data_IF_506015492714
#
_entry.id   IF_506015492714
#
_cell.length_a   1.000
_cell.length_b   1.000
_cell.length_c   1.000
_cell.angle_alpha   90.00
_cell.angle_beta   90.00
_cell.angle_gamma   90.00
#
_symmetry.space_group_name_H-M   'P 1'
#
loop_
_entity.id
_entity.type
_entity.pdbx_description
1 polymer ?
#
# COMPACT_ATOMS: atom_id res chain seq x y z
N UNK A 1 -19.31 -3.38 18.05
CA UNK A 1 -18.59 -4.77 17.17
C UNK A 1 -18.69 -4.00 15.75
N UNK A 2 -17.56 -4.23 15.28
CA UNK A 2 -17.45 -3.98 13.43
C UNK A 2 -17.49 -5.49 12.68
N UNK A 3 -18.46 -5.35 11.90
CA UNK A 3 -18.46 -6.52 10.95
C UNK A 3 -18.24 -6.00 9.21
N UNK A 4 -17.77 -6.90 8.32
CA UNK A 4 -16.68 -6.70 7.34
C UNK A 4 -16.82 -7.80 6.23
N UNK A 5 -17.45 -7.29 5.20
CA UNK A 5 -17.90 -8.49 4.15
C UNK A 5 -17.94 -7.40 2.62
N UNK A 6 -17.34 -8.65 2.10
CA UNK A 6 -17.26 -8.47 0.09
C UNK A 6 -18.60 -8.41 -0.41
N UNK A 7 -19.43 -8.26 -0.13
CA UNK A 7 -21.05 -8.53 -0.94
C UNK A 7 -21.48 -7.07 -1.68
N UNK A 8 -21.29 -7.21 -2.91
CA UNK A 8 -21.87 -6.30 -3.60
C UNK A 8 -20.36 -6.04 -4.30
N UNK A 9 -19.34 -6.21 -4.00
CA UNK A 9 -18.07 -5.87 -4.67
C UNK A 9 -17.74 -6.03 -5.89
N UNK A 10 -18.92 -6.83 -7.11
CA UNK A 10 -19.07 -6.54 -8.20
C UNK A 10 -19.48 -5.84 -9.25
N UNK A 11 -20.53 -5.14 -8.22
CA UNK A 11 -21.45 -4.10 -8.68
C UNK A 11 -19.89 -2.55 -8.45
N UNK A 12 -19.27 -2.64 -7.59
CA UNK A 12 -18.30 -1.74 -7.27
C UNK A 12 -17.35 -1.98 -8.59
N UNK A 13 -16.87 -3.40 -9.02
CA UNK A 13 -15.48 -3.45 -9.81
C UNK A 13 -15.92 -3.35 -11.42
N UNK A 14 -17.32 -3.29 -11.20
CA UNK A 14 -17.69 -2.84 -12.85
C UNK A 14 -17.82 -1.66 -13.23
N UNK A 15 -17.94 -1.00 -11.77
CA UNK A 15 -18.39 0.72 -11.90
C UNK A 15 -16.97 1.45 -13.17
N UNK A 16 -17.10 1.55 -13.82
CA UNK A 16 -15.64 2.48 -14.77
C UNK A 16 -15.22 4.21 -13.72
N UNK A 17 -16.29 4.22 -13.42
CA UNK A 17 -15.95 5.55 -12.72
C UNK A 17 -15.28 5.51 -11.19
N UNK A 18 -14.19 6.96 -11.06
CA UNK A 18 -13.25 6.39 -9.90
C UNK A 18 -13.79 6.68 -9.03
N UNK A 19 -15.37 7.11 -8.57
CA UNK A 19 -16.24 7.48 -7.50
C UNK A 19 -17.26 5.85 -7.79
N UNK A 20 -17.73 5.82 -6.32
CA UNK A 20 -19.37 5.31 -6.23
C UNK A 20 -20.45 5.89 -6.29
N UNK A 21 -20.80 5.50 -7.24
CA UNK A 21 -22.35 6.63 -7.77
C UNK A 21 -23.50 6.16 -6.85
N UNK A 22 -24.51 7.19 -6.96
CA UNK A 22 -25.66 6.56 -5.77
C UNK A 22 -26.16 5.24 -6.38
N UNK A 23 -26.46 5.40 -7.43
CA UNK A 23 -26.96 4.09 -8.08
C UNK A 23 -26.27 2.94 -7.84
N UNK A 24 -24.47 2.67 -7.60
CA UNK A 24 -24.52 1.40 -7.68
C UNK A 24 -24.09 1.38 -5.92
N UNK A 25 -23.89 2.44 -5.38
CA UNK A 25 -24.50 2.16 -3.57
C UNK A 25 -25.91 1.68 -3.18
N UNK A 26 -26.99 2.39 -4.40
CA UNK A 26 -28.41 1.42 -3.80
C UNK A 26 -28.31 0.18 -4.23
N UNK A 27 -27.44 -0.31 -5.82
CA UNK A 27 -28.00 -1.93 -5.81
C UNK A 27 -27.13 -2.85 -4.66
N UNK A 28 -25.83 -1.96 -4.17
CA UNK A 28 -25.17 -2.58 -2.92
C UNK A 28 -25.92 -3.29 -2.32
N UNK A 29 -26.85 -1.87 -1.59
CA UNK A 29 -27.78 -1.68 -0.24
C UNK A 29 -29.02 -2.88 -1.01
N UNK A 30 -29.21 -3.19 -1.79
CA UNK A 30 -30.66 -3.77 -2.05
C UNK A 30 -29.82 -5.01 -2.29
N UNK A 31 -28.61 -5.54 -2.28
CA UNK A 31 -27.93 -6.98 -2.41
C UNK A 31 -27.92 -7.32 -0.82
N UNK A 32 -27.41 -6.26 0.18
CA UNK A 32 -27.32 -6.55 1.55
C UNK A 32 -28.84 -6.81 2.07
N UNK A 33 -29.97 -5.88 1.59
CA UNK A 33 -31.19 -6.51 2.00
C UNK A 33 -31.28 -7.57 1.90
N UNK A 34 -31.22 -8.09 0.37
CA UNK A 34 -31.37 -9.55 0.29
C UNK A 34 -30.75 -10.47 1.06
N UNK A 35 -29.42 -10.40 1.37
CA UNK A 35 -28.74 -10.86 1.90
C UNK A 35 -29.16 -11.44 3.23
N UNK A 36 -29.29 -10.73 3.80
CA UNK A 36 -28.96 -10.51 5.58
C UNK A 36 -30.49 -9.70 5.95
N UNK A 37 -31.17 -11.18 7.23
CA UNK A 37 -32.11 -10.62 7.60
C UNK A 37 -32.56 -9.41 7.86
N UNK A 38 -34.11 -8.91 8.04
CA UNK A 38 -34.51 -7.76 8.37
C UNK A 38 -33.92 -7.84 9.95
N UNK A 39 -33.82 -8.38 10.68
CA UNK A 39 -33.84 -8.25 12.67
C UNK A 39 -32.22 -8.04 12.66
N UNK A 40 -31.43 -9.12 11.76
CA UNK A 40 -30.04 -8.30 11.69
C UNK A 40 -29.79 -6.81 11.34
N UNK A 41 -30.10 -6.59 10.69
CA UNK A 41 -29.92 -5.03 9.81
C UNK A 41 -30.18 -4.05 10.76
N UNK A 42 -31.35 -4.35 11.34
CA UNK A 42 -32.25 -3.37 11.87
C UNK A 42 -30.95 -3.05 13.85
N UNK A 43 -30.53 -4.13 13.73
CA UNK A 43 -29.33 -3.88 14.65
C UNK A 43 -28.25 -3.41 14.84
N UNK A 44 -27.81 -3.33 13.57
CA UNK A 44 -26.55 -2.35 12.90
C UNK A 44 -26.70 -0.81 13.41
N UNK A 45 -25.92 -0.19 13.69
CA UNK A 45 -25.90 1.38 13.95
C UNK A 45 -25.92 1.63 12.70
N UNK A 46 -24.82 1.62 11.36
CA UNK A 46 -24.62 1.78 10.54
C UNK A 46 -24.60 1.18 9.19
N UNK A 47 -24.23 0.99 8.27
CA UNK A 47 -23.67 0.30 6.99
C UNK A 47 -22.66 1.19 6.03
N UNK A 48 -21.38 1.14 6.26
CA UNK A 48 -20.61 2.04 4.95
C UNK A 48 -19.92 1.36 3.79
N UNK A 49 -20.29 2.03 3.10
CA UNK A 49 -20.00 1.47 1.80
C UNK A 49 -18.41 1.68 1.23
N UNK A 50 -17.49 1.18 1.19
CA UNK A 50 -15.86 1.66 0.53
C UNK A 50 -15.86 1.95 -0.62
N UNK A 51 -15.41 3.07 -0.97
CA UNK A 51 -14.93 3.27 -2.40
C UNK A 51 -14.12 2.92 -2.62
N UNK A 52 -13.64 3.00 -4.09
CA UNK A 52 -12.38 2.25 -4.63
C UNK A 52 -11.54 3.37 -4.06
N UNK A 53 -10.29 2.23 -4.06
CA UNK A 53 -8.32 3.40 -3.86
C UNK A 53 -8.51 3.97 -5.14
N UNK A 54 -8.21 5.13 -4.80
CA UNK A 54 -7.72 6.05 -5.67
C UNK A 54 -6.03 5.95 -5.78
N UNK A 55 -5.14 6.67 -6.72
CA UNK A 55 -3.96 6.41 -6.62
C UNK A 55 -3.44 7.36 -6.09
N UNK A 56 -3.80 8.21 -5.07
CA UNK A 56 -3.33 8.84 -4.11
C UNK A 56 -3.17 7.91 -3.08
N UNK A 57 -4.37 7.24 -2.54
CA UNK A 57 -4.78 6.41 -1.69
C UNK A 57 -3.73 5.38 -1.57
N UNK A 58 -3.42 4.84 -2.70
CA UNK A 58 -2.66 3.84 -3.03
C UNK A 58 -1.44 4.23 -2.45
N UNK A 59 -0.72 5.76 -3.28
CA UNK A 59 0.68 5.92 -2.52
C UNK A 59 0.76 6.23 -1.58
N UNK A 60 0.23 6.43 -0.78
CA UNK A 60 -0.19 7.08 0.81
C UNK A 60 -0.22 5.36 1.95
N UNK A 61 -0.49 4.28 0.64
CA UNK A 61 -0.53 2.78 1.79
C UNK A 61 0.81 2.50 1.37
N UNK A 62 1.23 2.99 0.29
CA UNK A 62 2.60 2.50 -0.29
C UNK A 62 3.36 3.03 0.88
N UNK A 63 3.64 4.66 1.16
CA UNK A 63 4.59 5.45 2.21
C UNK A 63 4.22 4.84 3.55
N UNK A 64 3.07 4.22 3.87
CA UNK A 64 2.97 3.44 4.75
C UNK A 64 3.45 2.31 5.56
N UNK A 65 3.40 1.42 4.12
CA UNK A 65 3.95 0.36 4.26
C UNK A 65 5.83 0.32 4.58
N UNK A 66 6.10 1.43 3.64
CA UNK A 66 7.41 1.60 3.71
C UNK A 66 8.24 2.09 4.89
N UNK A 67 7.61 3.13 5.66
CA UNK A 67 7.33 3.93 7.01
C UNK A 67 7.49 2.33 8.08
N UNK A 68 6.95 1.36 7.93
CA UNK A 68 7.03 0.34 8.87
C UNK A 68 8.49 -0.39 8.49
N UNK A 69 8.73 -0.18 7.61
CA UNK A 69 10.39 -1.04 7.08
C UNK A 69 11.26 -0.57 7.20
N UNK A 70 11.31 1.39 7.30
CA UNK A 70 12.15 2.38 7.97
C UNK A 70 12.28 1.89 9.43
N UNK A 71 11.14 1.76 10.24
CA UNK A 71 11.35 1.25 11.55
C UNK A 71 11.82 0.20 11.71
N UNK A 72 12.25 -1.07 10.97
CA UNK A 72 12.41 -2.18 11.79
C UNK A 72 14.07 -2.09 11.25
N UNK A 73 14.14 -1.48 10.10
CA UNK A 73 15.60 -0.79 9.85
C UNK A 73 16.21 0.00 10.98
N UNK A 74 15.80 0.43 11.59
CA UNK A 74 16.39 1.63 11.91
C UNK A 74 16.36 1.04 13.95
N UNK A 75 15.90 0.26 14.56
CA UNK A 75 16.43 -1.01 15.32
C UNK A 75 17.34 -1.29 15.31
N UNK A 76 18.05 -1.72 13.73
CA UNK A 76 19.45 -1.99 13.59
C UNK A 76 20.45 -1.03 13.25
N UNK A 77 20.27 -0.22 13.72
CA UNK A 77 20.95 1.26 13.28
C UNK A 77 20.94 1.75 11.90
N UNK A 78 20.16 1.08 11.09
CA UNK A 78 20.49 1.32 9.35
C UNK A 78 19.46 2.44 8.85
N UNK A 79 19.37 3.50 8.89
CA UNK A 79 18.54 4.59 7.37
C UNK A 79 18.06 3.70 6.65
N UNK A 80 16.61 4.12 6.53
CA UNK A 80 16.09 3.58 4.88
C UNK A 80 15.62 5.28 4.34
N UNK A 81 16.26 5.36 2.91
CA UNK A 81 15.23 6.62 2.45
C UNK A 81 15.36 6.01 1.04
N UNK A 82 13.94 6.40 0.81
CA UNK A 82 13.01 6.03 -0.92
C UNK A 82 12.59 7.03 -1.34
N UNK A 83 13.55 7.15 -2.80
CA UNK A 83 12.74 8.35 -3.47
C UNK A 83 11.40 8.43 -4.01
N UNK A 84 10.26 9.24 -4.06
CA UNK A 84 9.50 9.60 -4.71
C UNK A 84 8.69 8.62 -5.84
N UNK A 85 9.94 8.72 -6.55
CA UNK A 85 9.84 7.82 -8.00
C UNK A 85 9.72 6.46 -7.81
N UNK A 86 10.51 5.79 -6.37
CA UNK A 86 10.21 4.63 -5.66
C UNK A 86 9.14 4.05 -5.77
N UNK A 87 8.28 5.04 -4.43
CA UNK A 87 7.34 5.48 -3.44
C UNK A 87 6.24 4.94 -4.97
N UNK A 88 6.42 5.79 -6.20
CA UNK A 88 5.00 5.69 -7.04
C UNK A 88 5.30 4.61 -8.04
N UNK A 89 6.50 4.01 -8.28
CA UNK A 89 6.77 3.02 -8.84
C UNK A 89 5.50 1.28 -8.04
N UNK A 90 6.50 1.48 -6.87
CA UNK A 90 6.06 0.63 -5.93
C UNK A 90 4.35 0.40 -6.30
N UNK A 91 3.63 1.43 -5.74
CA UNK A 91 1.97 1.57 -5.83
C UNK A 91 1.58 1.05 -6.79
N UNK A 92 2.04 1.38 -8.23
CA UNK A 92 1.54 1.20 -9.61
C UNK A 92 1.79 -0.16 -9.51
N UNK A 93 2.88 -0.81 -9.41
CA UNK A 93 3.16 -2.32 -9.85
C UNK A 93 2.48 -3.33 -9.15
N UNK A 94 2.78 -2.90 -7.39
CA UNK A 94 2.17 -3.18 -6.67
C UNK A 94 0.23 -3.34 -6.20
N UNK A 95 -0.39 -2.25 -7.21
CA UNK A 95 -1.38 -2.34 -7.31
C UNK A 95 -2.18 -3.26 -8.13
N UNK A 96 -3.30 -3.88 -7.40
CA UNK A 96 -4.21 -5.12 -8.18
C UNK A 96 -5.88 -4.64 -8.34
N UNK A 97 -6.20 -4.37 -9.40
CA UNK A 97 -7.53 -3.81 -10.08
C UNK A 97 -8.98 -4.73 -8.90
N UNK A 98 -8.22 -6.25 -8.46
CA UNK A 98 -9.08 -6.88 -7.87
C UNK A 98 -8.67 -7.04 -6.78
N UNK A 99 -7.66 -7.23 -6.32
CA UNK A 99 -6.95 -7.26 -5.12
C UNK A 99 -6.97 -6.21 -4.08
N UNK A 100 -6.65 -4.96 -4.79
CA UNK A 100 -6.28 -3.16 -4.12
C UNK A 100 -4.98 -3.61 -3.83
N UNK A 101 -4.74 -2.97 -2.64
CA UNK A 101 -3.65 -2.51 -2.24
C UNK A 101 -2.98 -3.98 -1.42
N UNK A 102 -3.68 -5.29 -1.43
CA UNK A 102 -3.00 -6.01 -0.80
C UNK A 102 -1.63 -6.70 -1.52
N UNK A 103 -1.21 -6.31 -2.59
CA UNK A 103 -0.50 -6.85 -3.14
C UNK A 103 1.06 -6.30 -3.00
N UNK A 104 0.96 -4.73 -2.52
CA UNK A 104 2.11 -3.75 -2.45
C UNK A 104 3.26 -4.73 -1.20
N UNK A 105 2.55 -4.72 -0.02
CA UNK A 105 3.22 -5.84 0.94
C UNK A 105 4.13 -6.54 0.51
N UNK A 106 3.63 -7.21 -0.26
CA UNK A 106 4.55 -8.35 -1.27
C UNK A 106 5.67 -7.61 -2.45
N UNK A 107 4.96 -6.13 -2.96
CA UNK A 107 6.03 -5.85 -3.93
C UNK A 107 7.26 -4.95 -3.09
N UNK A 108 6.97 -4.09 -1.88
CA UNK A 108 7.67 -3.79 -1.12
C UNK A 108 9.04 -5.03 -0.84
N UNK A 109 8.57 -6.29 -0.16
CA UNK A 109 9.37 -7.13 -0.02
C UNK A 109 10.14 -7.52 -0.23
N UNK A 110 9.80 -7.92 -1.88
CA UNK A 110 10.61 -8.19 -3.30
C UNK A 110 11.16 -7.32 -3.39
N UNK A 111 11.15 -6.02 -3.58
CA UNK A 111 11.87 -5.30 -4.71
C UNK A 111 12.35 -4.10 -3.75
N UNK A 112 12.14 -3.79 -2.63
CA UNK A 112 12.51 -3.10 -1.46
C UNK A 112 13.69 -3.64 -0.09
N UNK A 113 12.37 -4.50 0.56
CA UNK A 113 13.39 -4.94 1.74
C UNK A 113 14.30 -6.30 1.35
N UNK A 114 14.13 -7.30 0.55
CA UNK A 114 15.06 -8.24 -0.31
C UNK A 114 15.99 -7.45 -0.43
N UNK A 115 16.26 -6.57 -1.59
CA UNK A 115 17.75 -6.36 -2.11
C UNK A 115 18.33 -5.34 -0.89
N UNK A 116 17.53 -4.66 -0.42
CA UNK A 116 18.19 -4.20 0.96
C UNK A 116 18.80 -4.49 1.71
N UNK A 117 18.43 -5.28 2.12
CA UNK A 117 18.64 -6.61 3.03
C UNK A 117 20.53 -7.17 2.59
N UNK A 118 19.82 -8.04 1.04
CA UNK A 118 21.49 -8.10 0.52
C UNK A 118 22.70 -6.56 0.40
N UNK A 119 22.26 -6.10 -0.09
CA UNK A 119 23.15 -4.98 0.51
C UNK A 119 23.76 -4.55 1.39
N UNK A 120 22.93 -4.72 2.57
CA UNK A 120 23.27 -4.82 3.90
C UNK A 120 24.67 -5.98 3.97
N UNK A 121 24.33 -6.89 3.91
CA UNK A 121 25.00 -7.60 3.84
C UNK A 121 26.70 -8.15 2.86
N UNK A 122 26.32 -7.47 2.19
CA UNK A 122 27.67 -7.37 1.24
C UNK A 122 28.67 -6.18 2.05
N UNK A 123 27.67 -5.32 2.22
CA UNK A 123 28.28 -4.07 2.70
C UNK A 123 29.04 -3.85 4.62
N UNK A 124 28.25 -5.39 5.13
CA UNK A 124 28.73 -5.66 6.09
C UNK A 124 29.95 -5.16 7.03
N UNK A 125 30.93 -5.06 5.58
CA UNK A 125 32.22 -4.64 6.73
C UNK A 125 32.69 -2.66 6.71
N UNK A 126 31.99 -2.25 5.84
CA UNK A 126 31.76 -0.31 5.88
C UNK A 126 30.75 -0.44 7.23
N UNK A 127 30.70 0.69 7.58
CA UNK A 127 30.24 1.41 8.37
C UNK A 127 28.68 2.34 7.73
N UNK A 128 27.69 1.19 7.15
CA UNK A 128 26.49 1.25 6.77
C UNK A 128 25.38 1.52 7.31
N UNK A 129 25.70 3.17 8.11
CA UNK A 129 24.52 3.56 8.47
C UNK A 129 23.07 4.03 7.52
N UNK A 130 23.23 4.02 6.15
CA UNK A 130 21.98 4.63 5.70
C UNK A 130 22.02 4.05 4.30
N UNK A 131 20.90 3.35 3.96
CA UNK A 131 20.30 2.75 2.53
C UNK A 131 19.62 3.37 1.72
N UNK A 132 19.79 3.99 0.31
CA UNK A 132 19.03 4.65 -0.56
C UNK A 132 18.40 3.78 -1.52
N UNK A 133 17.14 3.91 -1.71
CA UNK A 133 16.46 3.00 -2.81
C UNK A 133 15.64 4.10 -3.50
N UNK A 134 16.11 4.11 -5.02
CA UNK A 134 16.07 4.82 -6.06
C UNK A 134 15.22 4.21 -7.49
N UNK A 135 14.76 4.97 -8.11
CA UNK A 135 13.85 4.09 -8.87
C UNK A 135 14.47 5.24 -10.23
N UNK A 136 15.42 3.98 -11.27
CA UNK A 136 16.21 4.86 -12.71
C UNK A 136 16.41 3.43 -13.43
N UNK A 137 16.30 4.02 -14.64
CA UNK A 137 16.37 2.69 -15.87
C UNK A 137 15.33 1.74 -16.15
N UNK A 138 14.36 2.07 -15.58
CA UNK A 138 13.11 1.43 -15.35
C UNK A 138 13.51 -0.28 -14.28
N UNK A 139 13.98 0.19 -13.19
CA UNK A 139 14.68 -0.64 -12.15
C UNK A 139 14.89 0.28 -10.81
N UNK A 140 13.89 -0.78 -9.63
CA UNK A 140 14.80 -0.27 -8.16
C UNK A 140 16.29 -0.72 -8.25
N UNK A 141 16.98 0.36 -7.98
CA UNK A 141 18.09 0.44 -7.44
C UNK A 141 18.22 0.86 -5.80
N UNK A 142 19.29 -0.30 -5.26
CA UNK A 142 19.72 0.15 -3.82
C UNK A 142 21.17 0.12 -3.89
N UNK A 143 21.60 1.56 -3.16
CA UNK A 143 22.83 2.07 -2.64
C UNK A 143 22.74 2.46 -1.27
N UNK A 144 24.22 3.09 -1.24
CA UNK A 144 25.04 3.90 0.16
C UNK A 144 23.82 5.11 0.26
N UNK A 145 23.51 5.30 0.88
CA UNK A 145 23.01 6.52 1.07
C UNK A 145 23.55 7.90 1.39
N UNK A 146 23.63 8.73 0.94
CA UNK A 146 24.71 10.34 1.72
C UNK A 146 24.50 10.32 2.96
N UNK A 147 25.44 10.98 3.69
CA UNK A 147 24.80 11.81 4.99
C UNK A 147 24.76 13.01 4.85
N UNK A 148 23.58 13.34 5.22
CA UNK A 148 23.45 15.11 4.93
C UNK A 148 24.65 16.21 5.80
N UNK A 149 25.64 15.64 5.65
CA UNK A 149 26.57 16.66 6.49
C UNK A 149 27.55 17.04 5.23
N UNK A 150 27.19 16.65 4.06
CA UNK A 150 28.07 17.01 2.77
C UNK A 150 27.32 18.55 1.59
N UNK A 151 26.47 19.06 2.35
CA UNK A 151 25.67 19.55 1.30
C UNK A 151 25.65 21.22 2.56
N UNK A 152 26.41 21.80 2.84
CA UNK A 152 26.98 23.04 3.25
C UNK A 152 28.12 23.71 1.76
#
# INVERSE_FOLDING_TARGET
IILTSNLGSQFISNNKDKEITKAVKDQVMEMVKNHFKPEFLNRLDDIIVFDRLNNEQVEKITSLQINQLRKVLLEQKIELDVSDSAIQWIAKSGFDPIYGARPIKRAIQKEISNPSANFILENNNEELNKVFVDYKDNKLMVSKGLDNQQAA
#
